data_IF_625905337989
#
_entry.id   IF_625905337989
#
_cell.length_a   1.000
_cell.length_b   1.000
_cell.length_c   1.000
_cell.angle_alpha   90.00
_cell.angle_beta   90.00
_cell.angle_gamma   90.00
#
_symmetry.space_group_name_H-M   'P 1'
#
loop_
_entity.id
_entity.type
_entity.pdbx_description
1 polymer ?
#
# COMPACT_ATOMS: atom_id res chain seq x y z
N UNK A 1 11.64 -12.85 -15.64
CA UNK A 1 12.61 -13.61 -15.99
C UNK A 1 12.81 -14.88 -15.28
N UNK A 2 12.22 -15.14 -14.23
CA UNK A 2 12.13 -16.43 -13.39
C UNK A 2 10.86 -16.94 -13.93
N UNK A 3 9.55 -16.62 -14.49
CA UNK A 3 8.10 -17.13 -14.90
C UNK A 3 8.86 -17.59 -16.01
N UNK A 4 9.20 -16.89 -17.05
CA UNK A 4 9.65 -17.45 -18.70
C UNK A 4 10.51 -18.48 -18.21
N UNK A 5 11.33 -18.96 -17.72
CA UNK A 5 12.24 -20.30 -17.22
C UNK A 5 11.36 -21.47 -16.63
N UNK A 6 10.40 -20.73 -15.81
CA UNK A 6 9.62 -22.22 -15.19
C UNK A 6 8.03 -22.60 -16.05
N UNK A 7 8.09 -21.78 -17.50
CA UNK A 7 7.22 -22.08 -18.45
C UNK A 7 5.25 -21.88 -17.85
N UNK A 8 5.32 -20.71 -16.78
CA UNK A 8 4.13 -20.83 -15.42
C UNK A 8 3.63 -20.03 -16.53
N UNK A 9 1.99 -20.07 -16.14
CA UNK A 9 1.08 -19.48 -17.28
C UNK A 9 1.24 -17.76 -16.60
N UNK A 10 0.52 -17.03 -18.33
CA UNK A 10 0.95 -15.49 -17.95
C UNK A 10 -0.08 -14.77 -17.06
N UNK A 11 -0.46 -15.75 -16.37
CA UNK A 11 -1.94 -14.91 -15.53
C UNK A 11 -1.24 -14.54 -14.17
N UNK A 12 -0.31 -15.53 -13.93
CA UNK A 12 0.82 -15.52 -12.51
C UNK A 12 1.56 -13.65 -12.78
N UNK A 13 2.11 -13.75 -13.83
CA UNK A 13 2.81 -12.63 -13.73
C UNK A 13 2.38 -11.12 -13.43
N UNK A 14 1.12 -11.16 -13.84
CA UNK A 14 -0.07 -10.16 -14.43
C UNK A 14 -0.36 -9.78 -13.11
N UNK A 15 -0.72 -11.04 -12.31
CA UNK A 15 -1.48 -10.81 -10.89
C UNK A 15 -0.59 -10.40 -9.78
N UNK A 16 0.94 -10.65 -10.18
CA UNK A 16 1.74 -9.92 -8.83
C UNK A 16 1.99 -8.52 -9.45
N UNK A 17 2.07 -8.21 -10.73
CA UNK A 17 2.30 -6.54 -10.79
C UNK A 17 1.37 -6.18 -10.52
N UNK A 18 0.15 -6.58 -10.90
CA UNK A 18 -1.21 -6.00 -10.16
C UNK A 18 -0.82 -5.28 -8.55
N UNK A 19 -1.11 -6.59 -7.93
CA UNK A 19 -0.50 -6.69 -6.35
C UNK A 19 0.56 -5.86 -5.68
N UNK A 20 1.83 -6.09 -6.73
CA UNK A 20 2.47 -5.23 -6.26
C UNK A 20 2.38 -3.26 -6.43
N UNK A 21 1.71 -3.28 -7.62
CA UNK A 21 0.84 -1.78 -8.22
C UNK A 21 0.16 -1.31 -7.57
N UNK A 22 -1.16 -1.95 -6.59
CA UNK A 22 -1.95 -1.38 -5.42
C UNK A 22 -1.43 -1.32 -4.69
N UNK A 23 -0.14 -2.10 -4.45
CA UNK A 23 0.58 -1.66 -2.90
C UNK A 23 1.26 -0.52 -3.08
N UNK A 24 2.11 -0.45 -4.07
CA UNK A 24 2.98 1.29 -4.12
C UNK A 24 1.60 2.19 -4.15
N UNK A 25 0.63 2.31 -4.42
CA UNK A 25 0.02 3.31 -4.53
C UNK A 25 -0.96 3.01 -3.11
N UNK A 26 -1.11 2.50 -2.75
CA UNK A 26 -1.43 2.67 -0.82
C UNK A 26 -0.59 3.15 -0.06
N UNK A 27 0.89 2.24 -0.17
CA UNK A 27 2.17 2.88 0.78
C UNK A 27 2.36 4.28 0.32
N UNK A 28 2.06 5.10 -0.91
CA UNK A 28 2.79 6.62 -1.00
C UNK A 28 1.41 7.21 -0.51
N UNK A 29 0.15 6.46 -0.48
CA UNK A 29 -0.52 7.23 0.10
C UNK A 29 -0.45 7.30 1.48
N UNK A 30 -0.68 6.53 2.49
CA UNK A 30 0.28 6.12 3.73
C UNK A 30 1.34 6.94 3.96
N UNK A 31 2.47 7.21 3.28
CA UNK A 31 3.20 7.81 3.60
C UNK A 31 3.13 9.37 3.50
N UNK A 32 2.16 9.89 2.29
CA UNK A 32 1.51 11.55 2.42
C UNK A 32 1.15 11.83 3.15
N UNK A 33 -0.03 10.61 3.97
CA UNK A 33 -0.71 10.96 5.03
C UNK A 33 0.38 11.02 6.32
N UNK A 34 1.32 10.82 6.65
CA UNK A 34 2.02 10.42 8.08
C UNK A 34 2.93 11.87 7.08
N UNK A 35 3.14 11.89 6.59
CA UNK A 35 3.66 13.72 6.36
C UNK A 35 2.83 14.90 6.92
N UNK A 36 1.65 14.76 6.39
CA UNK A 36 0.95 15.43 6.70
C UNK A 36 0.28 16.14 7.76
N UNK A 37 0.37 14.50 8.62
CA UNK A 37 0.26 14.94 10.20
C UNK A 37 1.34 15.15 10.67
N UNK A 38 2.61 15.18 10.32
CA UNK A 38 3.58 15.45 10.79
C UNK A 38 4.19 17.19 10.77
N UNK A 39 4.17 17.48 9.61
CA UNK A 39 4.10 18.66 8.85
C UNK A 39 3.08 20.02 9.55
N UNK A 40 1.94 19.36 10.07
CA UNK A 40 1.24 19.63 10.67
C UNK A 40 1.48 21.44 10.99
N UNK A 41 2.68 21.41 11.94
CA UNK A 41 2.50 22.75 13.15
C UNK A 41 3.78 23.58 12.25
N UNK A 42 4.35 23.15 11.42
CA UNK A 42 4.86 23.89 10.35
C UNK A 42 3.96 24.62 9.09
N UNK A 43 3.23 23.49 8.74
CA UNK A 43 2.26 24.03 7.67
C UNK A 43 1.46 25.01 8.62
N UNK A 44 1.07 24.97 9.28
CA UNK A 44 0.33 26.34 10.58
C UNK A 44 1.07 27.66 9.91
N UNK A 45 2.27 27.82 10.57
CA UNK A 45 3.36 28.52 10.18
C UNK A 45 3.95 29.08 9.26
N UNK A 46 3.31 28.51 7.83
CA UNK A 46 3.85 29.16 6.58
C UNK A 46 2.33 29.71 5.97
N UNK A 47 2.89 30.49 5.73
CA UNK A 47 1.08 31.80 4.79
C UNK A 47 0.74 30.99 3.85
N UNK A 48 1.49 29.62 2.87
CA UNK A 48 1.09 29.37 1.87
C UNK A 48 0.67 28.23 2.09
N UNK A 49 1.06 26.86 3.29
CA UNK A 49 0.05 26.36 3.81
C UNK A 49 -0.92 26.02 4.95
N UNK A 50 -1.05 26.95 5.21
CA UNK A 50 -2.06 27.08 6.19
C UNK A 50 -3.78 26.81 6.26
N UNK A 51 -4.06 26.58 4.96
CA UNK A 51 -5.12 26.61 4.59
C UNK A 51 -5.51 24.88 4.31
N UNK A 52 -4.19 24.12 4.27
CA UNK A 52 -4.03 22.44 4.48
C UNK A 52 -5.06 21.77 5.51
N UNK A 53 -5.99 21.20 5.00
CA UNK A 53 -7.30 20.73 5.55
C UNK A 53 -6.45 20.35 7.14
N UNK A 54 -5.69 19.54 7.47
CA UNK A 54 -4.93 19.40 8.64
C UNK A 54 -3.99 20.04 9.44
N UNK A 55 -4.04 21.36 8.76
CA UNK A 55 -3.04 22.88 9.47
C UNK A 55 -4.53 23.50 9.69
N UNK A 56 -5.46 23.54 9.17
CA UNK A 56 -6.95 24.53 9.85
C UNK A 56 -7.31 23.78 10.37
N UNK A 57 -7.58 21.81 10.95
CA UNK A 57 -8.21 21.34 11.49
C UNK A 57 -9.48 20.76 11.19
N UNK A 58 -9.83 21.09 10.06
CA UNK A 58 -11.08 20.62 9.48
C UNK A 58 -11.60 18.96 9.67
N UNK A 59 -9.99 18.33 9.44
CA UNK A 59 -9.67 16.82 9.92
C UNK A 59 -8.91 16.93 11.42
N UNK A 60 -9.43 16.04 12.09
CA UNK A 60 -9.09 15.82 13.35
C UNK A 60 -7.78 14.82 13.55
N UNK A 61 -6.81 14.78 14.11
CA UNK A 61 -5.55 14.11 14.19
C UNK A 61 -6.23 12.22 14.13
N UNK A 62 -7.62 12.26 15.00
CA UNK A 62 -8.01 10.82 15.02
C UNK A 62 -8.38 10.15 14.04
N UNK A 63 -8.65 11.29 13.09
CA UNK A 63 -9.62 10.86 11.61
C UNK A 63 -8.11 10.29 10.80
N UNK A 64 -7.49 10.99 11.07
CA UNK A 64 -5.84 10.95 9.81
C UNK A 64 -5.15 9.85 10.39
N UNK A 65 -5.17 9.49 11.65
CA UNK A 65 -5.39 7.76 12.34
C UNK A 65 -5.77 6.82 11.78
N UNK A 66 -7.05 7.29 12.02
CA UNK A 66 -7.82 6.13 11.05
C UNK A 66 -7.88 5.64 9.98
N UNK A 67 -7.59 7.05 8.87
CA UNK A 67 -7.31 7.11 7.98
C UNK A 67 -5.92 5.97 7.63
N UNK A 68 -4.84 6.57 7.70
CA UNK A 68 -3.93 5.64 8.07
C UNK A 68 -3.64 4.25 8.11
N UNK A 69 -4.18 4.19 9.49
CA UNK A 69 -4.81 2.35 10.34
C UNK A 69 -5.24 1.73 9.15
N UNK A 70 -6.28 2.45 8.03
CA UNK A 70 -7.19 1.38 6.80
C UNK A 70 -6.06 1.41 6.01
N UNK A 71 -5.10 2.21 5.68
CA UNK A 71 -4.39 2.04 4.31
C UNK A 71 -3.21 0.95 4.81
N UNK A 72 -2.77 0.85 6.12
CA UNK A 72 -1.73 0.30 6.64
C UNK A 72 -2.13 -1.04 6.54
N UNK A 73 -3.43 -1.42 7.12
CA UNK A 73 -4.46 -2.58 6.99
C UNK A 73 -4.38 -3.38 6.10
N UNK A 74 -4.76 -2.21 4.72
CA UNK A 74 -5.04 -2.66 3.15
C UNK A 74 -3.63 -3.08 2.45
N UNK A 75 -2.40 -2.43 2.81
CA UNK A 75 -0.93 -2.86 2.51
C UNK A 75 -0.87 -4.20 3.14
N UNK A 76 -0.83 -4.11 4.74
CA UNK A 76 -0.39 -5.81 5.15
C UNK A 76 -1.61 -6.78 4.58
N UNK A 77 -2.93 -6.83 3.83
CA UNK A 77 -3.58 -7.56 3.29
C UNK A 77 -3.00 -7.61 1.88
N UNK A 78 -2.40 -7.19 1.14
CA UNK A 78 -1.41 -6.99 0.05
C UNK A 78 -0.47 -8.17 0.60
N UNK A 79 0.14 -7.56 1.21
CA UNK A 79 1.27 -8.80 1.96
C UNK A 79 0.71 -9.88 2.03
N UNK A 80 -0.44 -9.74 2.74
CA UNK A 80 -0.83 -11.55 3.25
C UNK A 80 -0.83 -12.20 1.65
N UNK A 81 -1.70 -11.93 1.04
CA UNK A 81 -2.23 -12.23 -0.51
C UNK A 81 -0.80 -12.59 -1.29
N UNK A 82 0.10 -11.58 -1.33
CA UNK A 82 1.17 -11.51 -1.89
C UNK A 82 2.27 -13.06 -1.20
N UNK A 83 2.16 -13.58 0.20
CA UNK A 83 2.62 -14.83 0.52
C UNK A 83 1.49 -16.01 0.37
N UNK A 84 0.03 -16.04 0.35
CA UNK A 84 -0.72 -16.74 -0.30
C UNK A 84 -0.36 -17.44 -1.54
N UNK A 85 -0.31 -16.37 -2.49
CA UNK A 85 0.07 -16.59 -3.96
C UNK A 85 0.93 -17.80 -4.34
N UNK A 86 2.24 -17.57 -2.85
CA UNK A 86 3.37 -18.26 -3.40
C UNK A 86 2.99 -19.67 -2.75
N UNK A 87 2.12 -19.99 -1.64
CA UNK A 87 1.98 -21.28 -1.20
C UNK A 87 1.20 -22.27 -2.63
N UNK A 88 -0.01 -21.63 -3.54
CA UNK A 88 -0.49 -22.19 -4.12
C UNK A 88 0.44 -22.16 -5.56
N UNK A 89 1.14 -21.44 -6.02
CA UNK A 89 1.90 -21.82 -6.75
C UNK A 89 3.43 -22.67 -6.47
N UNK A 90 3.89 -23.21 -5.99
CA UNK A 90 4.50 -23.97 -4.56
C UNK A 90 3.66 -24.99 -5.17
N UNK A 91 2.47 -25.46 -4.07
CA UNK A 91 1.25 -26.28 -4.05
C UNK A 91 1.01 -27.21 -5.17
N UNK A 92 0.96 -26.10 -6.48
CA UNK A 92 0.39 -26.61 -7.76
C UNK A 92 1.53 -27.38 -8.53
N UNK A 93 2.71 -27.18 -8.74
CA UNK A 93 3.82 -27.95 -8.62
C UNK A 93 4.07 -29.12 -8.07
N UNK A 94 3.85 -29.19 -6.77
CA UNK A 94 3.34 -30.25 -6.11
C UNK A 94 2.63 -31.78 -6.50
N UNK A 95 1.28 -31.84 -7.31
CA UNK A 95 0.15 -32.04 -7.49
C UNK A 95 0.93 -32.56 -8.80
N UNK A 96 1.58 -32.25 -9.75
CA UNK A 96 1.99 -32.43 -10.93
C UNK A 96 3.43 -33.61 -10.89
N UNK A 97 3.86 -33.65 -10.02
CA UNK A 97 4.82 -34.81 -9.95
C UNK A 97 4.55 -36.58 -8.95
#
# INVERSE_FOLDING_TARGET
MASYALQLPYTTPLTYISLFGLGAVVMRGAGCTINDMWDKNLDKSVERTKERPLARGDITQKQALVFLSAQLTAGLGVLLQLNWNRHDVLGSDSLHR
#
